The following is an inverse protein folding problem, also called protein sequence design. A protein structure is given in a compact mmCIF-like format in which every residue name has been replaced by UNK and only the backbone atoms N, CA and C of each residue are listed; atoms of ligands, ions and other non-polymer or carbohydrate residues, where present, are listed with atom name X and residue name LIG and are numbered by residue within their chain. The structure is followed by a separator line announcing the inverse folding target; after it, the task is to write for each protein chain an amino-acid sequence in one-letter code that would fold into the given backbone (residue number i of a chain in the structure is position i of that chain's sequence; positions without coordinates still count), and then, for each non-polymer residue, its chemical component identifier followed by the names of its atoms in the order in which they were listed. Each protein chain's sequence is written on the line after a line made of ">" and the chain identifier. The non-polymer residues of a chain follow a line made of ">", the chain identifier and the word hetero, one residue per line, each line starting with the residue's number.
data_IF_342080676116
#
_entry.id   IF_342080676116
#
_cell.length_a   1.000
_cell.length_b   1.000
_cell.length_c   1.000
_cell.angle_alpha   90.00
_cell.angle_beta   90.00
_cell.angle_gamma   90.00
#
_symmetry.space_group_name_H-M   'P 1'
#
loop_
_entity.id
_entity.type
_entity.pdbx_description
1 polymer ?
#
# COMPACT_ATOMS: atom_id res chain seq x y z
N UNK A 1 10.57 7.35 15.09
CA UNK A 1 11.44 6.56 13.48
C UNK A 1 11.22 7.43 12.14
N UNK A 2 11.65 8.44 12.04
CA UNK A 2 11.58 9.75 11.23
C UNK A 2 10.54 9.83 10.37
N UNK A 3 10.06 8.75 9.41
CA UNK A 3 9.14 8.72 8.43
C UNK A 3 7.72 8.95 9.30
N UNK A 4 7.53 8.23 10.45
CA UNK A 4 6.64 8.87 11.17
C UNK A 4 6.23 10.33 11.44
N UNK A 5 7.09 10.96 11.82
CA UNK A 5 7.46 12.84 12.23
C UNK A 5 6.86 13.43 10.95
N UNK A 6 6.56 13.07 9.61
CA UNK A 6 6.20 13.89 8.86
C UNK A 6 4.98 13.67 8.46
N UNK A 7 4.00 14.58 8.12
CA UNK A 7 3.11 14.44 7.54
C UNK A 7 2.44 14.00 5.99
N UNK A 8 3.56 14.06 5.27
CA UNK A 8 3.90 13.04 4.18
C UNK A 8 4.57 11.79 4.38
N UNK A 9 4.50 11.12 3.18
CA UNK A 9 4.85 9.83 2.76
C UNK A 9 5.49 9.30 1.50
N UNK A 10 6.49 9.35 1.19
CA UNK A 10 6.89 8.92 -0.10
C UNK A 10 6.59 7.39 -0.46
N UNK A 11 5.91 6.87 -1.49
CA UNK A 11 5.35 5.50 -1.91
C UNK A 11 5.67 5.14 -3.28
N UNK A 12 6.71 3.87 -3.30
CA UNK A 12 7.01 3.49 -4.89
C UNK A 12 6.01 2.09 -5.02
N UNK A 13 5.57 2.08 -6.08
CA UNK A 13 4.65 0.76 -6.63
C UNK A 13 6.20 -0.06 -6.89
N UNK A 14 5.46 -1.42 -6.63
CA UNK A 14 6.46 -2.31 -7.70
C UNK A 14 5.38 -3.22 -8.74
N UNK A 15 5.89 -3.29 -9.88
CA UNK A 15 5.13 -3.95 -10.74
C UNK A 15 4.51 -5.32 -9.79
N UNK A 16 4.69 -6.40 -9.25
CA UNK A 16 3.85 -7.29 -8.40
C UNK A 16 3.45 -6.74 -7.67
N UNK A 17 3.13 -5.30 -7.07
CA UNK A 17 1.90 -4.99 -6.17
C UNK A 17 0.91 -4.59 -7.47
N UNK A 18 1.05 -3.96 -8.21
CA UNK A 18 0.02 -3.60 -9.09
C UNK A 18 -0.47 -4.91 -9.86
N UNK A 19 -0.24 -5.74 -10.54
CA UNK A 19 -0.37 -7.12 -10.83
C UNK A 19 -1.14 -7.70 -9.21
N UNK A 20 -0.94 -8.00 -8.44
CA UNK A 20 -1.71 -8.32 -7.17
C UNK A 20 -2.68 -7.12 -7.04
N UNK A 21 -2.82 -6.06 -7.38
CA UNK A 21 -4.21 -5.13 -7.13
C UNK A 21 -4.90 -5.15 -8.27
N UNK A 22 -4.65 -5.64 -9.57
CA UNK A 22 -5.51 -5.69 -10.80
C UNK A 22 -6.25 -6.67 -9.94
N UNK A 23 -5.24 -7.75 -10.08
CA UNK A 23 -6.59 -9.66 -9.43
C UNK A 23 -7.07 -9.25 -8.49
N UNK A 24 -6.85 -8.14 -7.44
CA UNK A 24 -7.71 -7.77 -6.27
C UNK A 24 -8.99 -7.07 -6.60
N UNK A 25 -9.13 -5.99 -7.35
CA UNK A 25 -9.92 -5.28 -7.64
C UNK A 25 -10.05 -4.54 -8.89
N UNK A 26 -9.97 -5.21 -10.00
CA UNK A 26 -10.36 -4.96 -11.04
C UNK A 26 -11.95 -5.16 -11.48
N UNK A 27 -12.08 -6.68 -10.62
CA UNK A 27 -13.68 -6.85 -10.64
C UNK A 27 -14.73 -5.71 -10.00
N UNK A 28 -14.00 -5.31 -9.44
CA UNK A 28 -14.78 -4.19 -7.90
C UNK A 28 -15.24 -2.74 -8.53
N UNK A 29 -14.15 -2.00 -9.43
CA UNK A 29 -13.73 -0.67 -10.14
C UNK A 29 -14.27 -1.16 -11.37
N UNK A 30 -14.90 0.55 -12.03
CA UNK A 30 -15.29 0.21 -12.94
C UNK A 30 -14.38 0.32 -14.74
N UNK A 31 -13.63 0.48 -14.43
CA UNK A 31 -12.17 1.03 -14.58
C UNK A 31 -10.65 0.63 -13.90
N UNK A 32 -10.04 0.13 -14.36
CA UNK A 32 -8.33 -0.25 -13.98
C UNK A 32 -7.03 0.95 -14.18
N UNK A 33 -7.03 2.32 -14.09
CA UNK A 33 -5.86 3.06 -14.46
C UNK A 33 -5.65 3.57 -13.36
N UNK A 34 -4.67 4.53 -13.80
CA UNK A 34 -3.46 5.10 -12.81
C UNK A 34 -4.19 5.58 -11.33
N UNK A 35 -4.94 6.77 -12.01
CA UNK A 35 -5.86 7.41 -11.07
C UNK A 35 -6.45 6.95 -10.39
N UNK A 36 -7.09 5.59 -11.00
CA UNK A 36 -7.83 4.39 -9.76
C UNK A 36 -6.63 3.81 -8.79
N UNK A 37 -5.96 3.34 -9.33
CA UNK A 37 -4.90 2.98 -8.63
C UNK A 37 -4.26 3.86 -7.26
N UNK A 38 -3.79 4.95 -7.99
CA UNK A 38 -3.21 6.04 -6.92
C UNK A 38 -4.41 6.29 -6.18
N UNK A 39 -5.50 7.04 -6.58
CA UNK A 39 -6.77 6.89 -5.17
C UNK A 39 -7.03 5.81 -4.39
N UNK A 40 -6.75 4.79 -4.38
CA UNK A 40 -6.93 3.41 -3.34
C UNK A 40 -6.10 3.33 -2.75
N UNK A 41 -4.86 3.23 -3.53
CA UNK A 41 -3.05 3.48 -2.35
C UNK A 41 -3.02 4.64 -1.19
N UNK A 42 -3.63 5.38 -2.20
CA UNK A 42 -3.56 6.70 -1.19
C UNK A 42 -4.64 7.14 0.08
N UNK A 43 -5.80 6.04 -0.36
CA UNK A 43 -6.91 6.23 0.28
C UNK A 43 -6.20 4.88 1.64
N UNK A 44 -5.42 4.20 1.35
CA UNK A 44 -5.47 3.11 2.45
C UNK A 44 -4.16 3.11 3.07
N UNK A 45 -3.45 4.16 2.62
CA UNK A 45 -1.91 4.38 3.45
C UNK A 45 -2.58 5.40 4.07
N UNK A 46 -3.07 6.63 3.80
CA UNK A 46 -3.77 7.87 4.57
C UNK A 46 -4.39 7.31 5.96
N UNK A 47 -5.22 6.51 5.52
CA UNK A 47 -6.59 6.03 6.51
C UNK A 47 -6.16 4.90 7.18
N UNK A 48 -5.03 4.07 6.83
CA UNK A 48 -4.91 2.33 7.30
C UNK A 48 -3.91 2.58 9.11
N UNK A 49 -3.99 1.75 9.79
CA UNK A 49 -3.08 1.31 10.10
C UNK A 49 -2.30 0.64 9.63
N UNK A 50 -0.98 0.93 10.40
CA UNK A 50 0.66 1.21 10.49
C UNK A 50 1.27 0.07 11.20
N UNK A 51 1.73 -0.96 10.68
CA UNK A 51 2.50 -1.81 11.69
C UNK A 51 4.01 -1.84 11.31
N UNK A 52 4.99 -1.61 11.68
CA UNK A 52 6.60 -1.70 11.30
C UNK A 52 7.27 -2.81 12.10
N UNK A 53 8.14 -3.62 11.30
CA UNK A 53 8.98 -4.47 12.61
C UNK A 53 10.01 -4.17 12.48
N UNK A 54 10.72 -4.50 13.21
CA UNK A 54 12.51 -3.74 13.90
C UNK A 54 13.55 -4.13 12.35
N UNK A 55 12.56 -5.21 11.06
CA UNK A 55 13.77 -5.56 10.19
C UNK A 55 13.15 -4.45 9.06
N UNK A 56 12.39 -3.33 9.09
CA UNK A 56 12.16 -2.29 8.22
C UNK A 56 10.78 -2.77 7.63
N UNK A 57 10.42 -4.27 7.55
CA UNK A 57 8.79 -4.40 6.87
C UNK A 57 7.88 -3.42 7.43
N UNK A 58 6.88 -3.02 6.34
CA UNK A 58 5.87 -2.20 7.26
C UNK A 58 4.58 -3.06 6.20
N UNK A 59 3.43 -3.01 6.88
CA UNK A 59 1.95 -3.29 7.07
C UNK A 59 0.93 -2.47 6.76
N UNK A 60 0.31 -2.20 5.73
CA UNK A 60 -0.10 -1.20 6.31
C UNK A 60 -1.94 -1.69 5.58
N UNK A 61 -2.79 -1.43 6.72
CA UNK A 61 -4.29 -2.22 6.95
C UNK A 61 -4.97 -1.74 6.97
N UNK A 62 -6.37 -1.83 6.23
CA UNK A 62 -7.49 -1.04 6.36
C UNK A 62 -8.57 -2.86 6.95
N UNK A 63 -9.85 -2.40 7.12
CA UNK A 63 -10.93 -4.22 7.48
C UNK A 63 -10.83 -4.73 5.81
N UNK A 64 -10.52 -3.76 4.98
CA UNK A 64 -10.93 -4.65 3.27
C UNK A 64 -9.04 -5.21 2.46
N UNK A 65 -8.41 -4.52 3.02
CA UNK A 65 -6.65 -4.47 2.25
C UNK A 65 -5.72 -4.42 3.39
N UNK A 66 -4.83 -5.20 2.93
CA UNK A 66 -3.19 -4.92 4.05
C UNK A 66 -2.01 -4.82 2.54
N UNK A 67 -1.34 -3.70 2.88
CA UNK A 67 -0.64 -3.08 1.81
C UNK A 67 0.58 -4.54 2.63
N UNK A 68 1.68 -4.78 1.72
CA UNK A 68 2.83 -5.17 2.33
C UNK A 68 4.11 -4.49 1.81
N UNK A 69 5.08 -3.97 2.12
CA UNK A 69 5.97 -3.50 1.65
C UNK A 69 7.33 -3.62 3.06
N UNK A 70 8.18 -2.62 2.56
CA UNK A 70 9.92 -2.40 2.73
C UNK A 70 9.78 -0.93 3.23
N UNK A 71 10.43 -0.70 4.47
CA UNK A 71 10.89 0.77 4.65
C UNK A 71 12.17 0.80 3.40
N UNK A 72 12.70 2.07 3.00
CA UNK A 72 14.33 1.69 2.37
C UNK A 72 14.25 3.29 2.00
N UNK A 73 15.09 4.26 2.83
CA UNK A 73 15.81 5.56 2.57
C UNK A 73 14.51 6.63 2.79
N UNK A 74 14.00 6.50 3.62
CA UNK A 74 12.54 6.99 4.47
C UNK A 74 11.42 7.16 3.78
N UNK A 75 11.54 6.45 2.50
CA UNK A 75 10.33 6.06 1.98
C UNK A 75 9.41 4.93 1.82
N UNK A 76 8.71 3.80 1.36
CA UNK A 76 7.76 2.92 1.40
C UNK A 76 7.84 2.20 0.26
N UNK A 77 8.57 1.09 0.25
CA UNK A 77 8.45 0.65 -1.08
C UNK A 77 7.27 -0.79 -0.76
N UNK A 78 6.28 -0.63 -2.02
CA UNK A 78 4.89 -1.33 -1.76
C UNK A 78 5.12 -2.51 -2.67
N UNK A 79 5.23 -3.81 -2.12
CA UNK A 79 5.30 -5.17 -2.80
C UNK A 79 4.23 -6.01 -2.99
N UNK A 80 3.73 -5.70 -2.45
CA UNK A 80 1.86 -6.82 -2.34
C UNK A 80 0.98 -6.62 -1.70
N UNK A 81 -0.42 -6.90 -2.08
CA UNK A 81 -1.85 -6.56 -1.34
C UNK A 81 -2.20 -7.97 -0.80
N UNK A 82 -2.99 -7.87 0.23
CA UNK A 82 -3.68 -8.84 0.06
C UNK A 82 -5.32 -8.61 1.17
N UNK A 83 -6.05 -9.39 0.81
CA UNK A 83 -7.36 -9.34 1.65
C UNK A 83 -7.46 -9.83 3.00
N UNK A 84 -6.85 -9.15 3.96
CA UNK A 84 -6.94 -9.67 5.57
C UNK A 84 -7.99 -10.62 5.69
N UNK A 85 -7.45 -12.32 5.89
CA UNK A 85 -8.84 -13.03 6.76
C UNK A 85 -8.81 -12.45 7.63
N UNK A 86 -9.81 -11.79 8.11
CA UNK A 86 -9.79 -11.14 9.40
C UNK A 86 -9.16 -11.61 10.79
N UNK A 87 -9.55 -13.27 11.15
CA UNK A 87 -9.83 -13.82 12.16
C UNK A 87 -7.80 -14.70 12.06
N UNK A 88 -6.90 -13.96 11.20
CA UNK A 88 -5.30 -14.52 11.22
C UNK A 88 -4.81 -14.61 12.88
N UNK A 89 -4.02 -15.11 13.25
CA UNK A 89 -3.15 -14.97 14.35
C UNK A 89 -2.11 -13.72 13.74
N UNK A 90 -1.71 -13.80 12.84
CA UNK A 90 -0.97 -12.99 11.96
C UNK A 90 -1.43 -11.25 12.17
N UNK A 91 -2.74 -11.28 11.42
CA UNK A 91 -3.75 -9.91 11.38
C UNK A 91 -3.88 -9.57 13.22
N UNK A 92 -4.22 -9.98 14.05
CA UNK A 92 -4.61 -9.66 15.13
C UNK A 92 -3.18 -9.65 15.78
N UNK A 93 -2.12 -10.15 15.73
CA UNK A 93 -0.53 -10.04 16.15
C UNK A 93 -0.18 -8.43 15.60
N UNK A 94 -0.54 -7.84 14.60
CA UNK A 94 -0.01 -6.77 13.58
C UNK A 94 -1.12 -5.54 14.51
N UNK A 95 -2.21 -5.83 14.41
CA UNK A 95 -3.41 -4.89 15.00
C UNK A 95 -3.33 -4.21 16.26
N UNK A 96 -2.32 -5.46 17.24
CA UNK A 96 -2.12 -4.51 18.64
C UNK A 96 -0.95 -3.92 18.66
N UNK A 97 -0.14 -3.74 17.67
CA UNK A 97 1.08 -3.14 17.83
C UNK A 97 0.85 -1.68 16.55
N UNK A 98 -0.20 -2.16 15.21
CA UNK A 98 -0.04 -1.08 14.82
C UNK A 98 -0.60 0.47 15.35
N UNK A 99 -0.40 1.23 14.74
CA UNK A 99 -0.21 2.92 15.03
C UNK A 99 -1.34 3.49 13.71
N UNK A 100 -2.09 4.27 14.03
CA UNK A 100 -2.80 4.87 13.33
C UNK A 100 -1.93 5.73 11.95
N UNK A 101 -2.21 5.78 10.98
CA UNK A 101 -1.36 6.19 9.28
C UNK A 101 -1.11 7.98 10.32
N UNK A 102 -0.06 8.39 10.03
CA UNK A 102 0.18 9.84 10.10
C UNK A 102 0.21 10.59 9.31
N UNK A 103 0.16 10.18 7.82
CA UNK A 103 0.74 10.44 6.99
C UNK A 103 -0.77 11.25 6.14
N UNK A 104 -1.00 12.43 5.71
CA UNK A 104 -1.99 13.25 5.12
C UNK A 104 -2.08 13.27 3.82
N UNK A 105 -0.35 13.17 3.34
CA UNK A 105 -0.29 13.35 2.37
C UNK A 105 0.69 12.13 1.68
N UNK A 106 -0.24 11.20 0.59
CA UNK A 106 0.53 10.07 -0.33
C UNK A 106 1.36 10.85 -1.33
N UNK A 107 2.42 10.67 -1.69
CA UNK A 107 3.27 10.90 -2.89
C UNK A 107 4.01 9.52 -3.38
N UNK A 108 3.36 9.31 -4.57
CA UNK A 108 3.19 8.17 -5.28
C UNK A 108 4.67 8.33 -6.54
N UNK A 109 6.01 7.59 -6.17
CA UNK A 109 7.14 8.49 -6.67
C UNK A 109 7.51 8.10 -8.29
N UNK A 110 6.88 6.85 -8.55
CA UNK A 110 6.89 6.44 -10.06
C UNK A 110 5.93 5.84 -10.94
N UNK A 111 5.13 7.04 -11.22
CA UNK A 111 3.94 7.37 -11.80
C UNK A 111 4.33 6.72 -13.70
N UNK A 112 5.79 7.14 -14.05
CA UNK A 112 5.88 6.62 -15.18
C UNK A 112 6.06 5.12 -15.53
N UNK A 113 6.68 4.44 -14.52
CA UNK A 113 6.61 3.09 -15.03
C UNK A 113 5.08 2.01 -14.21
N UNK A 114 4.46 2.57 -13.40
CA UNK A 114 3.29 2.39 -12.67
C UNK A 114 2.25 2.68 -14.21
N UNK A 115 2.68 3.74 -15.13
CA UNK A 115 1.41 4.01 -16.47
C UNK A 115 1.79 2.44 -17.08
N UNK A 116 3.20 2.02 -17.60
CA UNK A 116 3.38 1.55 -18.05
C UNK A 116 3.07 -0.02 -18.28
N UNK A 117 3.14 -0.36 -16.44
CA UNK A 117 2.91 -1.80 -16.06
C UNK A 117 1.33 -1.88 -16.39
N UNK A 118 0.62 -0.79 -15.97
CA UNK A 118 -0.92 -0.63 -16.26
C UNK A 118 -1.27 -0.99 -17.48
N UNK A 119 -0.49 -0.12 -18.21
CA UNK A 119 -0.96 -0.67 -20.06
C UNK A 119 -0.60 -1.83 -20.65
N UNK A 120 0.53 -2.46 -19.96
CA UNK A 120 1.05 -3.91 -20.25
C UNK A 120 0.25 -4.84 -19.30
N UNK A 121 -0.83 -4.43 -18.85
CA UNK A 121 -1.83 -5.37 -17.93
C UNK A 121 -2.80 -5.47 -18.51
N UNK A 122 -3.89 -4.53 -19.75
CA UNK A 122 -4.69 -4.61 -20.29
C UNK A 122 -4.51 -4.97 -22.00
N UNK A 123 -3.37 -5.08 -22.31
CA UNK A 123 -3.18 -5.45 -23.63
C UNK A 123 -3.74 -6.69 -23.17
#
# INVERSE_FOLDING_TARGET
>A
MKIFERDFVEVELTRHFIERMFERVSSRVRKFDEKTLIDIVTNIVRNGMVYVSDDGRISIFTGRYMLGGVLREGRIVLRTVYTPKVDSLRFRFFAKRAVKSPWKNVLVMNLKSVRAWIRKLLE
#
